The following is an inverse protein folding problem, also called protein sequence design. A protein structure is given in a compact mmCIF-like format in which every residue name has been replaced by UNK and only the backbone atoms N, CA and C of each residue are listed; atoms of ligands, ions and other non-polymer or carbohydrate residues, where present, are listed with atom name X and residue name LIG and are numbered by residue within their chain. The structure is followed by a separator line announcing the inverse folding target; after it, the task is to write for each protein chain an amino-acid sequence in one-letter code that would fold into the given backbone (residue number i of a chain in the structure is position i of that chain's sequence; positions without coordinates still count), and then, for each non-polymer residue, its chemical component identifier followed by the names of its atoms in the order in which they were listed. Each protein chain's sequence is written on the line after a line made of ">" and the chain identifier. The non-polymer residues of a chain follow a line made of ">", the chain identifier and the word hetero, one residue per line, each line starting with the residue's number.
data_IF_668896807347
#
_entry.id   IF_668896807347
#
_cell.length_a   1.000
_cell.length_b   1.000
_cell.length_c   1.000
_cell.angle_alpha   90.00
_cell.angle_beta   90.00
_cell.angle_gamma   90.00
#
_symmetry.space_group_name_H-M   'P 1'
#
loop_
_entity.id
_entity.type
_entity.pdbx_description
1 polymer ?
#
# COMPACT_ATOMS: atom_id res chain seq x y z
N UNK A 1 -16.47 49.10 30.83
CA UNK A 1 -14.79 48.75 30.41
C UNK A 1 -15.26 47.26 30.90
N UNK A 2 -15.35 46.08 30.11
CA UNK A 2 -14.87 44.69 30.49
C UNK A 2 -14.56 44.43 29.49
N UNK A 3 -13.10 44.15 29.67
CA UNK A 3 -12.59 43.05 28.42
C UNK A 3 -12.28 41.98 28.98
N UNK A 4 -13.40 41.34 28.25
CA UNK A 4 -13.88 39.36 28.13
C UNK A 4 -13.21 39.00 27.20
N UNK A 5 -11.73 38.52 27.66
CA UNK A 5 -11.52 37.79 26.32
C UNK A 5 -12.06 37.28 25.71
N UNK A 6 -12.42 36.62 24.26
CA UNK A 6 -12.91 36.17 23.82
C UNK A 6 -12.01 34.45 23.96
N UNK A 7 -13.32 33.65 23.61
CA UNK A 7 -12.66 32.54 24.02
C UNK A 7 -12.28 31.98 22.65
N UNK A 8 -10.80 32.10 22.14
CA UNK A 8 -10.32 31.73 21.71
C UNK A 8 -10.73 30.26 20.60
N UNK A 9 -11.03 30.20 19.55
CA UNK A 9 -11.81 28.87 18.96
C UNK A 9 -10.73 27.66 19.59
N UNK A 10 -11.48 27.03 19.42
CA UNK A 10 -10.91 25.20 20.23
C UNK A 10 -11.01 24.68 18.87
N UNK A 11 -10.16 25.51 17.92
CA UNK A 11 -9.97 24.90 16.66
C UNK A 11 -8.95 23.66 16.44
N UNK A 12 -9.51 22.33 16.42
CA UNK A 12 -8.90 21.40 17.09
C UNK A 12 -7.49 20.99 15.85
N UNK A 13 -6.55 20.83 16.73
CA UNK A 13 -5.23 20.57 16.30
C UNK A 13 -4.61 19.12 15.69
N UNK A 14 -3.87 19.26 14.02
CA UNK A 14 -3.71 17.37 13.74
C UNK A 14 -1.96 17.80 13.92
N UNK A 15 -1.86 16.86 14.30
CA UNK A 15 -0.48 16.07 15.21
C UNK A 15 0.00 14.96 14.17
N UNK A 16 1.25 15.10 13.28
CA UNK A 16 1.95 14.42 12.48
C UNK A 16 2.95 13.46 13.32
N UNK A 17 3.10 12.15 13.22
CA UNK A 17 4.11 11.47 14.39
C UNK A 17 4.76 10.30 13.66
N UNK A 18 6.31 10.55 13.90
CA UNK A 18 7.17 9.36 13.39
C UNK A 18 7.59 8.69 14.23
N UNK A 19 6.98 7.21 14.32
CA UNK A 19 7.61 6.07 15.86
C UNK A 19 8.39 6.02 15.15
N UNK A 20 9.30 5.38 16.34
CA UNK A 20 10.84 4.78 16.09
C UNK A 20 10.97 3.61 15.34
N UNK A 21 9.68 2.32 15.82
CA UNK A 21 10.24 1.63 14.58
C UNK A 21 9.62 1.92 12.90
N UNK A 22 9.50 3.45 12.66
CA UNK A 22 9.84 3.71 11.15
C UNK A 22 8.09 3.69 10.80
N UNK A 23 7.15 3.57 11.62
CA UNK A 23 5.33 3.83 11.40
C UNK A 23 4.98 5.19 11.60
N UNK A 24 4.22 5.56 10.75
CA UNK A 24 3.05 6.66 10.66
C UNK A 24 2.54 7.38 11.78
N UNK A 25 2.12 8.01 11.90
CA UNK A 25 0.81 8.18 12.74
C UNK A 25 0.35 9.83 12.45
N UNK A 26 -1.14 10.22 12.42
CA UNK A 26 -2.00 11.04 12.73
C UNK A 26 -2.77 11.23 13.47
N UNK A 27 -2.67 11.88 14.64
CA UNK A 27 -3.49 12.21 15.63
C UNK A 27 -4.25 13.68 15.70
N UNK A 28 -5.51 13.11 15.75
CA UNK A 28 -6.51 14.85 15.33
C UNK A 28 -6.72 15.50 17.33
N UNK A 29 -6.59 16.04 17.78
CA UNK A 29 -6.92 16.74 18.81
C UNK A 29 -8.27 17.39 18.72
N UNK A 30 -9.16 17.49 19.44
CA UNK A 30 -10.55 18.78 19.69
C UNK A 30 -10.85 19.16 20.76
N UNK A 31 -10.02 19.06 21.62
CA UNK A 31 -9.54 20.15 22.50
C UNK A 31 -8.01 19.98 23.10
N UNK A 32 -7.32 21.39 22.80
CA UNK A 32 -6.62 22.09 23.57
C UNK A 32 -5.47 21.38 24.52
N UNK A 33 -5.27 19.68 24.58
CA UNK A 33 -3.84 19.48 24.84
C UNK A 33 -3.01 18.99 23.73
N UNK A 34 -1.81 19.05 23.81
CA UNK A 34 -0.58 17.65 23.12
C UNK A 34 -1.10 16.49 23.70
N UNK A 35 -1.26 15.41 22.26
CA UNK A 35 -1.72 13.85 22.95
C UNK A 35 -0.75 13.55 23.26
N UNK A 36 -0.73 12.36 24.14
CA UNK A 36 0.26 11.40 24.96
C UNK A 36 0.29 10.67 23.70
N UNK A 37 1.84 10.03 23.25
CA UNK A 37 2.07 8.98 22.60
C UNK A 37 2.18 8.03 22.99
N UNK A 38 1.06 7.02 22.43
CA UNK A 38 1.32 5.67 23.65
C UNK A 38 2.65 4.33 22.98
N UNK A 39 3.21 5.11 22.08
CA UNK A 39 4.31 4.37 21.72
C UNK A 39 5.69 5.32 21.44
N UNK A 40 7.16 5.14 21.53
CA UNK A 40 8.26 5.63 21.19
C UNK A 40 7.89 6.29 19.71
N UNK A 41 8.14 7.76 19.78
CA UNK A 41 8.23 8.54 18.81
C UNK A 41 8.20 10.62 19.05
N UNK A 42 8.21 10.67 17.66
CA UNK A 42 8.66 12.04 17.92
C UNK A 42 7.39 12.73 17.12
N UNK A 43 7.03 13.59 17.36
CA UNK A 43 6.09 14.71 16.46
C UNK A 43 6.94 15.24 15.30
N UNK A 44 6.06 15.38 14.15
CA UNK A 44 7.09 15.90 13.10
C UNK A 44 6.18 16.90 12.07
N UNK A 45 6.76 17.65 11.70
CA UNK A 45 6.26 18.75 10.72
C UNK A 45 5.06 17.95 9.69
N UNK A 46 4.18 18.45 9.04
CA UNK A 46 3.47 17.83 8.14
C UNK A 46 4.54 17.49 7.11
N UNK A 47 5.44 18.60 6.67
CA UNK A 47 6.41 17.82 5.36
C UNK A 47 7.03 16.43 5.83
N UNK A 48 7.99 16.62 6.32
CA UNK A 48 8.58 15.80 7.28
C UNK A 48 7.59 14.31 7.22
N UNK A 49 6.20 14.38 7.49
CA UNK A 49 5.28 13.27 7.72
C UNK A 49 5.16 12.51 6.39
N UNK A 50 4.65 13.43 5.40
CA UNK A 50 4.42 13.28 3.66
C UNK A 50 5.75 12.79 2.98
N UNK A 51 7.09 13.16 3.13
CA UNK A 51 8.47 12.20 3.14
C UNK A 51 8.46 11.06 3.62
N UNK A 52 7.96 10.91 4.54
CA UNK A 52 8.01 9.42 5.31
C UNK A 52 7.01 8.55 4.77
N UNK A 53 5.96 9.15 4.63
CA UNK A 53 4.45 8.72 4.17
C UNK A 53 4.75 7.84 2.78
N UNK A 54 5.33 9.17 1.45
CA UNK A 54 5.58 8.58 0.13
C UNK A 54 6.67 7.24 0.34
N UNK A 55 7.73 7.29 1.10
CA UNK A 55 8.73 6.50 0.62
C UNK A 55 8.12 4.70 1.48
N UNK A 56 7.44 5.48 2.46
CA UNK A 56 6.75 4.01 2.57
C UNK A 56 5.77 3.17 1.82
N UNK A 57 5.19 4.38 0.93
CA UNK A 57 4.37 3.97 -0.21
C UNK A 57 4.88 3.28 -1.13
N UNK A 58 6.06 3.59 -1.60
CA UNK A 58 7.38 3.33 -2.41
C UNK A 58 7.51 1.77 -2.39
N UNK A 59 8.00 1.72 -1.10
CA UNK A 59 8.69 0.17 -0.58
C UNK A 59 7.54 -1.06 -0.70
N UNK A 60 5.86 -0.86 -0.52
CA UNK A 60 4.75 -1.04 -0.10
C UNK A 60 4.40 -0.92 -1.93
N UNK A 61 4.83 -0.70 -2.40
CA UNK A 61 4.29 -0.41 -4.36
C UNK A 61 5.39 -1.41 -4.99
N UNK A 62 6.43 -1.36 -4.58
CA UNK A 62 7.84 -2.29 -5.10
C UNK A 62 7.26 -3.67 -4.35
N UNK A 63 7.10 -4.33 -2.88
CA UNK A 63 6.42 -5.45 -2.78
C UNK A 63 5.29 -5.95 -3.21
N UNK A 64 4.83 -5.13 -3.48
CA UNK A 64 2.90 -5.95 -3.88
C UNK A 64 3.86 -6.08 -5.63
N UNK A 65 4.30 -5.88 -6.47
CA UNK A 65 4.95 -5.39 -7.55
C UNK A 65 6.06 -7.01 -7.79
N UNK A 66 6.76 -6.68 -6.84
CA UNK A 66 7.16 -8.19 -6.48
C UNK A 66 6.08 -9.41 -6.24
N UNK A 67 5.32 -9.55 -5.13
CA UNK A 67 4.87 -10.49 -5.15
C UNK A 67 3.90 -11.17 -6.07
N UNK A 68 2.90 -9.39 -7.15
CA UNK A 68 2.59 -10.10 -8.16
C UNK A 68 3.32 -10.64 -9.21
N UNK A 69 4.54 -10.44 -9.56
CA UNK A 69 4.98 -10.75 -10.77
C UNK A 69 5.82 -12.52 -10.17
N UNK A 70 5.79 -12.87 -8.97
CA UNK A 70 6.57 -14.07 -8.61
C UNK A 70 4.79 -15.11 -8.30
N UNK A 71 3.63 -14.32 -7.87
CA UNK A 71 2.30 -15.21 -8.40
C UNK A 71 1.93 -15.40 -9.89
N UNK A 72 2.45 -14.89 -10.70
CA UNK A 72 2.52 -14.81 -11.92
C UNK A 72 3.24 -15.31 -12.84
N UNK A 73 4.57 -15.62 -12.44
CA UNK A 73 5.12 -16.54 -13.19
C UNK A 73 4.64 -17.34 -12.44
N UNK A 74 4.41 -17.95 -11.05
CA UNK A 74 4.02 -19.83 -10.91
C UNK A 74 2.71 -19.94 -11.23
N UNK A 75 1.70 -19.19 -11.81
CA UNK A 75 0.93 -19.33 -12.49
C UNK A 75 0.90 -20.19 -13.88
N UNK A 76 1.60 -18.91 -14.57
CA UNK A 76 1.95 -19.35 -15.67
C UNK A 76 2.90 -21.04 -16.01
N UNK A 77 3.80 -21.21 -14.95
CA UNK A 77 4.81 -22.07 -14.47
C UNK A 77 3.52 -23.15 -14.63
N UNK A 78 2.53 -23.40 -13.54
CA UNK A 78 1.28 -24.52 -13.46
C UNK A 78 0.55 -24.20 -14.89
N UNK A 79 0.30 -23.61 -15.45
CA UNK A 79 -0.60 -23.77 -16.86
C UNK A 79 0.07 -24.39 -17.76
N UNK A 80 1.52 -24.20 -17.91
CA UNK A 80 2.14 -24.96 -18.71
C UNK A 80 2.30 -26.49 -18.39
N UNK A 81 2.92 -26.67 -16.95
CA UNK A 81 2.86 -27.83 -16.86
C UNK A 81 1.39 -28.90 -17.16
N UNK A 82 -0.29 -27.83 -16.77
CA UNK A 82 -1.25 -28.70 -17.38
C UNK A 82 -1.13 -29.05 -18.62
N UNK A 83 -1.15 -28.10 -19.32
CA UNK A 83 -1.21 -27.80 -20.99
C UNK A 83 -0.24 -28.87 -21.68
N UNK A 84 1.03 -29.08 -21.22
CA UNK A 84 2.60 -30.30 -21.31
C UNK A 84 1.36 -31.67 -21.19
N UNK A 85 0.85 -31.64 -19.57
CA UNK A 85 -0.19 -33.18 -19.61
C UNK A 85 -1.30 -32.96 -20.26
N UNK A 86 -1.38 -32.33 -21.53
CA UNK A 86 -2.67 -32.60 -22.42
C UNK A 86 -3.85 -32.36 -21.60
N UNK A 87 -4.33 -31.56 -20.88
CA UNK A 87 -4.99 -30.51 -20.54
C UNK A 87 -5.57 -29.84 -21.17
N UNK A 88 -7.19 -29.61 -21.71
CA UNK A 88 -7.79 -28.92 -22.15
C UNK A 88 -7.32 -27.32 -22.20
N UNK A 89 -6.99 -26.15 -22.48
CA UNK A 89 -6.37 -24.95 -21.86
C UNK A 89 -7.93 -24.18 -21.22
N UNK A 90 -8.75 -24.65 -21.24
CA UNK A 90 -9.69 -24.05 -20.24
C UNK A 90 -9.57 -24.36 -18.85
N UNK A 91 -9.27 -25.88 -18.72
CA UNK A 91 -9.51 -26.49 -17.85
C UNK A 91 -8.05 -26.23 -16.83
N UNK A 92 -6.41 -26.15 -17.49
CA UNK A 92 -5.63 -25.38 -17.26
C UNK A 92 -5.47 -24.20 -16.75
N UNK A 93 -6.42 -23.28 -17.04
CA UNK A 93 -6.21 -21.49 -16.73
C UNK A 93 -7.13 -21.78 -15.66
N UNK A 94 -8.28 -22.45 -15.41
CA UNK A 94 -9.00 -22.92 -13.92
C UNK A 94 -8.28 -23.16 -13.09
N UNK A 95 -7.41 -24.70 -13.50
CA UNK A 95 -6.69 -25.04 -12.06
C UNK A 95 -5.54 -24.20 -11.63
N UNK A 96 -4.77 -23.42 -12.70
CA UNK A 96 -3.55 -22.94 -12.87
C UNK A 96 -3.84 -21.37 -12.21
N UNK A 97 -4.94 -21.01 -12.01
CA UNK A 97 -5.23 -19.45 -12.17
C UNK A 97 -4.62 -18.46 -12.99
N UNK A 98 -4.13 -18.95 -14.18
CA UNK A 98 -3.64 -18.23 -14.67
C UNK A 98 -4.78 -17.38 -15.91
N UNK A 99 -4.81 -16.05 -15.51
CA UNK A 99 -5.44 -14.97 -16.32
C UNK A 99 -4.79 -14.24 -17.53
N UNK A 100 -3.56 -14.92 -17.82
CA UNK A 100 -2.67 -14.19 -18.90
C UNK A 100 -2.88 -14.48 -20.28
N UNK A 101 -2.66 -13.70 -21.27
CA UNK A 101 -2.83 -13.54 -22.31
C UNK A 101 -2.85 -15.30 -23.59
N UNK A 102 -3.25 -15.50 -23.97
CA UNK A 102 -3.19 -17.29 -24.64
C UNK A 102 -2.03 -17.46 -25.01
N UNK A 103 -1.65 -18.58 -24.38
CA UNK A 103 -0.46 -19.13 -25.04
C UNK A 103 -0.48 -19.64 -26.88
N UNK A 104 -1.76 -18.81 -27.17
CA UNK A 104 -2.07 -19.61 -28.93
C UNK A 104 -1.98 -18.06 -29.66
N UNK A 105 -1.84 -17.58 -28.44
CA UNK A 105 -2.04 -15.61 -29.28
C UNK A 105 -0.61 -15.06 -29.47
N UNK A 106 0.58 -15.69 -28.99
CA UNK A 106 2.07 -15.63 -29.27
C UNK A 106 2.77 -16.05 -30.32
N UNK A 107 1.69 -16.69 -31.02
CA UNK A 107 2.21 -17.34 -32.80
C UNK A 107 1.39 -16.35 -33.64
N UNK A 108 2.02 -15.36 -33.64
CA UNK A 108 0.64 -14.71 -34.55
C UNK A 108 1.83 -13.15 -34.79
N UNK A 109 2.61 -13.65 -35.22
CA UNK A 109 4.19 -12.60 -35.55
C UNK A 109 5.34 -12.96 -36.18
N UNK A 110 5.50 -14.14 -37.52
CA UNK A 110 6.04 -14.10 -38.26
C UNK A 110 5.50 -14.36 -39.83
N UNK A 111 5.36 -13.54 -40.68
CA UNK A 111 4.95 -14.02 -42.66
C UNK A 111 5.59 -12.87 -43.26
#
# INVERSE_FOLDING_TARGET
>A
MLEGFEPTEDTGAVHHVIYEDGSVGRIEVTAGAVPELSRPGSFVSEERYQERVKALEEVQAARIAEVEAAELGRSRADFLALSLLGLAEETARRLSGYTGPDASMLDVGES
#
